data_IF_589427231112
#
_entry.id   IF_589427231112
#
_cell.length_a   1.000
_cell.length_b   1.000
_cell.length_c   1.000
_cell.angle_alpha   90.00
_cell.angle_beta   90.00
_cell.angle_gamma   90.00
#
_symmetry.space_group_name_H-M   'P 1'
#
loop_
_entity.id
_entity.type
_entity.pdbx_description
1 polymer ?
#
# COMPACT_ATOMS: atom_id res chain seq x y z
N UNK A 1 1.18 -17.41 3.36
CA UNK A 1 0.88 -16.14 2.90
C UNK A 1 1.35 -15.13 2.88
N UNK A 2 1.81 -14.23 1.90
CA UNK A 2 2.17 -13.27 1.92
C UNK A 2 1.72 -11.60 1.21
N UNK A 3 1.43 -11.07 2.21
CA UNK A 3 1.04 -10.07 1.25
C UNK A 3 1.82 -8.87 0.69
N UNK A 4 1.64 -8.65 -1.10
CA UNK A 4 2.45 -7.82 -1.49
C UNK A 4 2.16 -6.70 -1.76
N UNK A 5 1.14 -6.28 -1.97
CA UNK A 5 0.55 -4.82 -2.77
C UNK A 5 -1.02 -4.31 -2.21
N UNK A 6 -0.53 -3.29 -1.68
CA UNK A 6 -2.53 -2.54 -1.39
C UNK A 6 -2.75 -1.80 -2.88
N UNK A 7 -4.10 -1.68 -3.28
CA UNK A 7 -4.35 -1.02 -3.90
C UNK A 7 -5.44 -0.29 -3.59
N UNK A 8 -5.69 1.14 -4.10
CA UNK A 8 -6.18 1.96 -3.65
C UNK A 8 -7.34 2.68 -5.07
N UNK A 9 -8.49 2.26 -5.53
CA UNK A 9 -9.23 2.91 -6.57
C UNK A 9 -9.75 4.47 -6.41
N UNK A 10 -9.43 5.27 -7.24
CA UNK A 10 -9.57 6.51 -7.28
C UNK A 10 -9.96 6.69 -8.93
N UNK A 11 -11.18 8.07 -9.41
CA UNK A 11 -11.64 8.39 -10.43
C UNK A 11 -10.48 8.57 -11.50
N UNK A 12 -9.32 9.28 -10.63
CA UNK A 12 -8.18 9.70 -11.65
C UNK A 12 -6.93 8.95 -11.02
N UNK A 13 -6.66 7.69 -11.59
CA UNK A 13 -5.25 7.10 -11.04
C UNK A 13 -3.98 7.75 -11.38
N UNK A 14 -3.84 8.70 -12.39
CA UNK A 14 -2.62 9.28 -12.38
C UNK A 14 -2.07 10.46 -11.42
N UNK A 15 -3.38 11.00 -11.04
CA UNK A 15 -3.55 12.25 -10.49
C UNK A 15 -3.17 11.58 -8.60
N UNK A 16 -3.84 10.80 -8.35
CA UNK A 16 -3.64 9.78 -7.33
C UNK A 16 -2.22 9.64 -6.92
N UNK A 17 -1.60 8.92 -8.02
CA UNK A 17 -0.39 8.29 -7.66
C UNK A 17 0.70 9.19 -8.18
N UNK A 18 0.99 10.55 -8.52
CA UNK A 18 1.28 11.61 -8.57
C UNK A 18 1.64 12.27 -7.01
N UNK A 19 0.31 12.74 -6.44
CA UNK A 19 0.46 13.47 -5.08
C UNK A 19 0.88 11.93 -3.99
N UNK A 20 0.88 10.62 -4.24
CA UNK A 20 1.75 10.15 -3.20
C UNK A 20 2.74 9.82 -3.67
N UNK A 21 3.67 10.28 -4.73
CA UNK A 21 4.80 9.92 -5.30
C UNK A 21 5.67 11.30 -4.74
N UNK A 22 4.85 12.28 -4.71
CA UNK A 22 5.52 13.61 -4.04
C UNK A 22 5.59 13.57 -2.72
N UNK A 23 4.51 13.09 -2.06
CA UNK A 23 4.05 13.37 -0.45
C UNK A 23 5.13 12.30 -0.04
N UNK A 24 5.72 11.19 -0.88
CA UNK A 24 6.50 9.91 -0.06
C UNK A 24 7.13 9.97 -0.24
N UNK A 25 8.10 10.65 -1.59
CA UNK A 25 8.74 10.60 -1.98
C UNK A 25 9.25 9.02 -2.91
N UNK A 26 8.46 9.08 -3.24
CA UNK A 26 7.89 7.11 -4.00
C UNK A 26 8.41 7.24 -5.27
N UNK A 27 8.80 6.54 -6.14
CA UNK A 27 9.01 6.28 -7.90
C UNK A 27 7.72 5.87 -8.50
N UNK A 28 7.37 6.39 -9.11
CA UNK A 28 6.14 5.70 -10.18
C UNK A 28 6.80 4.78 -11.01
N UNK A 29 6.94 3.36 -10.45
CA UNK A 29 7.12 2.30 -11.55
C UNK A 29 6.43 1.86 -12.91
N UNK A 30 5.16 2.52 -13.12
CA UNK A 30 4.46 1.80 -14.10
C UNK A 30 3.54 2.60 -14.24
N UNK A 31 3.22 3.30 -15.31
CA UNK A 31 1.66 4.41 -15.20
C UNK A 31 1.36 3.89 -16.78
N UNK A 32 -0.12 3.50 -16.42
CA UNK A 32 -1.19 2.67 -17.51
C UNK A 32 -1.98 3.89 -16.93
N UNK A 33 -3.27 3.64 -18.28
CA UNK A 33 -4.35 5.01 -18.59
C UNK A 33 -5.21 4.75 -16.92
N UNK A 34 -5.51 3.08 -16.14
CA UNK A 34 -6.65 3.52 -15.45
C UNK A 34 -6.07 2.58 -13.86
N UNK A 35 -4.27 2.40 -14.13
CA UNK A 35 -3.55 1.25 -13.11
C UNK A 35 -2.40 2.18 -13.07
N UNK A 36 -1.88 2.79 -11.85
CA UNK A 36 -0.73 3.22 -11.24
C UNK A 36 0.13 2.39 -10.48
N UNK A 37 1.39 2.53 -10.81
CA UNK A 37 1.91 1.29 -9.23
C UNK A 37 3.30 2.18 -8.85
N UNK A 38 3.43 2.46 -7.61
CA UNK A 38 4.07 3.56 -6.70
C UNK A 38 5.05 1.93 -6.26
N UNK A 39 6.39 2.61 -5.93
CA UNK A 39 8.09 1.47 -5.91
C UNK A 39 8.43 2.36 -4.22
N UNK A 40 8.09 2.19 -3.13
CA UNK A 40 8.88 2.64 -1.91
C UNK A 40 10.28 2.05 -2.20
N UNK A 41 11.39 3.26 -1.44
CA UNK A 41 12.55 2.93 -1.62
C UNK A 41 12.78 1.79 -1.03
N UNK A 42 12.44 1.36 0.51
CA UNK A 42 12.97 0.35 1.61
C UNK A 42 11.70 -0.81 1.68
N UNK A 43 11.09 -1.05 0.18
CA UNK A 43 10.16 -2.24 0.25
C UNK A 43 8.79 -2.01 0.49
N UNK A 44 7.94 -3.04 0.34
CA UNK A 44 6.61 -3.03 0.58
C UNK A 44 6.01 -3.68 1.59
N UNK A 45 4.44 -4.01 1.37
CA UNK A 45 3.24 -4.26 2.14
C UNK A 45 4.37 -4.87 3.41
N UNK A 46 3.99 -4.94 4.56
CA UNK A 46 4.21 -6.33 5.90
C UNK A 46 3.56 -6.07 7.21
N UNK A 47 3.21 -7.32 7.73
CA UNK A 47 2.87 -7.15 8.68
C UNK A 47 2.96 -6.64 10.10
N UNK A 48 2.70 -5.42 10.79
CA UNK A 48 3.04 -5.01 12.10
C UNK A 48 3.20 -5.76 13.04
N UNK A 49 4.56 -5.48 13.80
CA UNK A 49 5.34 -5.83 14.63
C UNK A 49 4.23 -6.43 15.69
N UNK A 50 3.21 -5.60 16.15
CA UNK A 50 2.09 -5.86 17.59
C UNK A 50 0.82 -6.33 16.23
N UNK A 51 0.17 -7.33 17.20
CA UNK A 51 -1.08 -8.02 16.65
C UNK A 51 -2.08 -7.64 17.89
N UNK A 52 -3.05 -6.93 17.91
CA UNK A 52 -4.28 -6.57 19.04
C UNK A 52 -5.07 -7.72 19.20
N UNK A 53 -5.22 -9.03 18.40
CA UNK A 53 -6.48 -10.10 18.47
C UNK A 53 -6.30 -11.51 17.57
N UNK A 54 -6.78 -12.65 17.88
CA UNK A 54 -6.30 -13.49 17.16
C UNK A 54 -6.72 -13.71 15.74
N UNK A 55 -8.12 -13.38 15.40
CA UNK A 55 -8.87 -13.52 14.76
C UNK A 55 -8.28 -12.72 13.33
N UNK A 56 -7.65 -11.68 13.20
CA UNK A 56 -7.28 -9.97 12.97
C UNK A 56 -5.68 -10.83 12.68
N UNK A 57 -5.34 -9.95 11.57
CA UNK A 57 -3.66 -9.70 10.84
C UNK A 57 -3.55 -8.20 10.62
N UNK A 58 -2.99 -7.30 11.29
CA UNK A 58 -2.68 -5.69 10.97
C UNK A 58 -1.19 -5.95 9.98
N UNK A 59 -1.78 -5.31 8.95
CA UNK A 59 -0.49 -5.53 8.04
C UNK A 59 -0.22 -3.74 7.64
N UNK A 60 0.99 -3.14 7.51
CA UNK A 60 1.29 -1.55 7.68
C UNK A 60 1.86 -1.79 5.87
N UNK A 61 1.18 -0.57 5.41
CA UNK A 61 1.33 -0.38 3.69
C UNK A 61 2.64 0.33 4.00
N UNK A 62 3.22 0.76 2.58
CA UNK A 62 4.35 0.64 2.24
C UNK A 62 5.17 1.91 3.21
N UNK A 63 3.89 2.96 3.57
CA UNK A 63 4.28 4.16 4.30
C UNK A 63 3.83 4.16 5.13
N UNK A 64 3.79 3.16 5.88
CA UNK A 64 3.29 2.67 7.33
C UNK A 64 2.40 2.91 8.06
N UNK A 65 1.11 2.87 6.78
CA UNK A 65 -0.35 3.00 7.39
C UNK A 65 -1.10 1.55 7.70
N UNK A 66 -1.06 1.51 8.69
CA UNK A 66 -2.07 0.16 9.90
C UNK A 66 -3.40 -0.27 8.87
N UNK A 67 -3.26 -1.08 8.27
CA UNK A 67 -5.05 -1.78 7.80
C UNK A 67 -4.78 -3.25 8.55
N UNK A 68 -6.40 -3.50 8.49
CA UNK A 68 -6.44 -4.87 9.39
C UNK A 68 -7.14 -6.12 7.76
N UNK A 69 -6.72 -7.46 8.13
CA UNK A 69 -7.39 -8.10 7.51
C UNK A 69 -8.04 -9.30 8.56
N UNK A 70 -9.29 -9.83 8.61
CA UNK A 70 -10.23 -10.50 9.10
C UNK A 70 -9.86 -11.68 8.38
N UNK A 71 -9.56 -13.11 9.79
CA UNK A 71 -9.27 -14.28 9.02
C UNK A 71 -10.29 -15.53 9.09
N UNK A 72 -11.31 -14.28 9.10
CA UNK A 72 -13.05 -15.60 9.15
C UNK A 72 -13.07 -16.88 8.19
#
# INVERSE_FOLDING_TARGET
>A
MTLTTVNLSTPDPPGLARFYARLLGWEIASEEPTFVSLRPPDGGVGPAEWQPQEDVRVYLDPAGHPFCLWLG
#
